data_IF_312233954360
#
_entry.id   IF_312233954360
#
_cell.length_a   1.000
_cell.length_b   1.000
_cell.length_c   1.000
_cell.angle_alpha   90.00
_cell.angle_beta   90.00
_cell.angle_gamma   90.00
#
_symmetry.space_group_name_H-M   'P 1'
#
loop_
_entity.id
_entity.type
_entity.pdbx_description
1 polymer ?
#
# COMPACT_ATOMS: atom_id res chain seq x y z
N UNK A 1 -73.71 -23.23 -11.00
CA UNK A 1 -72.42 -23.08 -11.63
C UNK A 1 -72.55 -21.27 -12.11
N UNK A 2 -71.31 -21.03 -11.32
CA UNK A 2 -70.85 -20.01 -11.36
C UNK A 2 -69.66 -19.36 -10.52
N UNK A 3 -68.44 -20.01 -10.87
CA UNK A 3 -67.29 -19.20 -10.25
C UNK A 3 -66.85 -17.55 -10.52
N UNK A 4 -66.75 -16.99 -9.51
CA UNK A 4 -65.90 -15.75 -10.02
C UNK A 4 -64.89 -15.87 -8.83
N UNK A 5 -63.78 -15.47 -9.66
CA UNK A 5 -62.02 -15.64 -8.91
C UNK A 5 -61.63 -14.88 -8.13
N UNK A 6 -60.85 -15.48 -7.53
CA UNK A 6 -59.69 -14.91 -6.66
C UNK A 6 -59.18 -13.18 -7.28
N UNK A 7 -58.97 -12.13 -6.59
CA UNK A 7 -57.63 -11.64 -6.31
C UNK A 7 -57.32 -11.56 -5.10
N UNK A 8 -56.03 -12.47 -5.24
CA UNK A 8 -54.79 -12.28 -4.59
C UNK A 8 -54.38 -11.08 -4.89
N UNK A 9 -53.97 -9.92 -3.83
CA UNK A 9 -53.04 -8.88 -3.79
C UNK A 9 -52.15 -9.14 -3.83
N UNK A 10 -51.15 -9.52 -3.78
CA UNK A 10 -49.89 -9.36 -3.29
C UNK A 10 -49.06 -8.76 -3.80
N UNK A 11 -48.39 -7.64 -3.18
CA UNK A 11 -47.67 -6.13 -3.31
C UNK A 11 -46.47 -7.14 -2.76
N UNK A 12 -45.66 -7.68 -3.45
CA UNK A 12 -44.54 -8.07 -3.23
C UNK A 12 -43.37 -7.00 -3.37
N UNK A 13 -42.90 -5.77 -2.69
CA UNK A 13 -42.40 -4.91 -2.55
C UNK A 13 -41.01 -5.26 -2.99
N UNK A 14 -40.26 -5.83 -4.23
CA UNK A 14 -39.39 -6.42 -4.70
C UNK A 14 -38.29 -5.07 -4.29
N UNK A 15 -37.16 -4.84 -2.91
CA UNK A 15 -36.53 -4.18 -3.06
C UNK A 15 -35.40 -4.39 -4.26
N UNK A 16 -35.81 -3.56 -4.73
CA UNK A 16 -34.05 -3.47 -5.85
C UNK A 16 -33.27 -3.04 -5.24
N UNK A 17 -32.21 -3.89 -4.69
CA UNK A 17 -30.93 -3.75 -4.19
C UNK A 17 -30.11 -3.50 -5.44
N UNK A 18 -29.72 -1.83 -5.64
CA UNK A 18 -29.06 -1.44 -6.34
C UNK A 18 -27.60 -1.94 -5.91
N UNK A 19 -27.11 -2.99 -7.06
CA UNK A 19 -25.69 -3.53 -6.50
C UNK A 19 -25.11 -2.93 -7.68
N UNK A 20 -24.66 -1.58 -6.26
CA UNK A 20 -23.72 -0.97 -7.35
C UNK A 20 -22.89 -1.78 -7.76
N UNK A 21 -22.42 -1.64 -9.07
CA UNK A 21 -21.72 -2.56 -9.95
C UNK A 21 -19.98 -1.50 -9.86
N UNK A 22 -19.47 -2.10 -8.31
CA UNK A 22 -18.15 -1.28 -7.95
C UNK A 22 -17.22 -2.27 -9.09
N UNK A 23 -16.46 -0.97 -9.73
CA UNK A 23 -15.92 -1.13 -10.98
C UNK A 23 -14.61 -1.38 -10.18
N UNK A 24 -14.25 -2.70 -10.16
CA UNK A 24 -12.80 -3.42 -10.32
C UNK A 24 -11.88 -3.04 -11.31
N UNK A 25 -10.96 -2.49 -10.02
CA UNK A 25 -9.92 -1.82 -11.50
C UNK A 25 -8.71 -3.06 -11.38
N UNK A 26 -8.67 -3.77 -13.04
CA UNK A 26 -7.78 -4.06 -12.81
C UNK A 26 -6.36 -4.29 -12.82
N UNK A 27 -5.57 -5.08 -12.47
CA UNK A 27 -4.10 -5.14 -11.96
C UNK A 27 -3.14 -4.19 -13.35
N UNK A 28 -2.67 -2.82 -13.31
CA UNK A 28 -2.03 -1.91 -14.33
C UNK A 28 -0.61 -3.24 -15.09
N UNK A 29 -0.45 -2.69 -15.91
CA UNK A 29 1.04 -3.98 -16.37
C UNK A 29 1.81 -2.99 -16.39
N UNK A 30 1.90 -1.77 -15.27
CA UNK A 30 2.90 -1.16 -14.71
C UNK A 30 3.05 -1.93 -13.14
N UNK A 31 2.06 -2.11 -12.50
CA UNK A 31 1.88 -2.84 -11.26
C UNK A 31 2.75 -4.08 -11.67
N UNK A 32 1.92 -4.95 -12.82
CA UNK A 32 2.51 -6.37 -13.09
C UNK A 32 4.33 -6.19 -13.01
N UNK A 33 4.57 -5.71 -13.75
CA UNK A 33 6.29 -5.48 -13.95
C UNK A 33 6.74 -4.79 -12.55
N UNK A 34 6.26 -4.18 -11.64
CA UNK A 34 6.83 -3.96 -10.40
C UNK A 34 6.69 -5.37 -9.54
N UNK A 35 5.75 -5.83 -9.69
CA UNK A 35 5.55 -7.18 -8.37
C UNK A 35 6.50 -8.15 -9.35
N UNK A 36 6.52 -8.54 -10.62
CA UNK A 36 7.24 -9.91 -11.15
C UNK A 36 8.93 -8.92 -11.46
N UNK A 37 9.45 -8.10 -11.65
CA UNK A 37 10.62 -7.25 -11.15
C UNK A 37 11.04 -7.73 -9.28
N UNK A 38 10.44 -7.49 -8.24
CA UNK A 38 10.82 -7.09 -7.03
C UNK A 38 10.09 -8.18 -6.66
N UNK A 39 10.22 -9.95 -7.15
CA UNK A 39 9.74 -10.87 -6.13
C UNK A 39 10.39 -11.72 -5.01
N UNK A 40 11.65 -11.03 -4.86
CA UNK A 40 12.28 -11.84 -4.13
C UNK A 40 11.61 -11.27 -2.62
N UNK A 41 11.93 -12.71 -1.45
CA UNK A 41 11.53 -12.30 -0.26
C UNK A 41 11.27 -11.90 0.64
N UNK A 42 10.63 -11.24 1.19
CA UNK A 42 10.95 -10.31 2.46
C UNK A 42 9.67 -10.08 3.78
N UNK A 43 9.59 -10.64 4.29
CA UNK A 43 8.59 -10.91 5.45
C UNK A 43 8.64 -10.00 6.58
N UNK A 44 7.39 -9.38 6.32
CA UNK A 44 6.80 -8.11 6.90
C UNK A 44 7.52 -7.79 8.00
N UNK A 45 7.90 -8.89 8.95
CA UNK A 45 8.46 -8.94 10.49
C UNK A 45 9.79 -7.90 10.43
N UNK A 46 10.42 -7.81 9.29
CA UNK A 46 11.38 -6.83 9.23
C UNK A 46 11.08 -5.51 9.45
N UNK A 47 10.15 -5.22 8.58
CA UNK A 47 9.63 -4.03 8.84
C UNK A 47 9.00 -3.62 9.62
N UNK A 48 8.32 -4.22 11.13
CA UNK A 48 7.95 -3.93 12.05
C UNK A 48 8.18 -3.06 12.87
N UNK A 49 7.70 -1.88 13.56
CA UNK A 49 8.22 -1.00 14.25
C UNK A 49 8.47 1.00 13.17
N UNK A 50 9.08 1.38 13.52
CA UNK A 50 9.36 2.92 12.95
C UNK A 50 10.88 3.10 12.21
N UNK A 51 10.07 3.66 11.09
CA UNK A 51 11.10 3.71 10.05
C UNK A 51 10.97 5.37 9.57
N UNK A 52 12.40 6.05 9.38
CA UNK A 52 12.43 7.53 8.64
C UNK A 52 13.08 7.13 7.27
N UNK A 53 11.97 8.36 6.62
CA UNK A 53 12.41 8.66 4.91
C UNK A 53 13.81 9.41 5.13
N UNK A 54 15.00 9.33 5.20
CA UNK A 54 16.30 10.14 5.31
C UNK A 54 16.83 10.91 4.24
N UNK A 55 16.43 10.25 2.80
CA UNK A 55 16.81 10.71 1.44
C UNK A 55 16.18 9.96 0.41
N UNK A 56 15.98 11.09 -0.42
CA UNK A 56 15.07 10.95 -1.68
C UNK A 56 15.86 11.04 -2.73
N UNK A 57 15.89 9.56 -3.69
CA UNK A 57 16.57 9.45 -4.38
C UNK A 57 15.57 10.54 -6.02
N UNK A 58 16.31 11.71 -6.25
CA UNK A 58 15.85 12.16 -7.51
C UNK A 58 15.53 11.13 -8.74
N UNK A 59 14.59 11.62 -9.30
CA UNK A 59 14.31 11.11 -10.79
C UNK A 59 14.74 12.24 -11.79
N UNK A 60 15.48 13.52 -11.31
CA UNK A 60 16.14 14.45 -12.15
C UNK A 60 17.03 15.08 -11.22
N UNK A 61 18.10 15.42 -12.23
CA UNK A 61 19.51 15.39 -11.21
C UNK A 61 19.20 16.86 -10.11
N UNK A 62 18.45 17.77 -9.98
CA UNK A 62 18.02 18.90 -9.12
C UNK A 62 17.09 18.44 -8.20
N UNK A 63 17.22 17.43 -7.06
CA UNK A 63 15.55 17.32 -6.17
C UNK A 63 16.12 18.67 -5.42
N UNK A 64 14.90 19.28 -4.83
CA UNK A 64 14.81 19.98 -3.71
C UNK A 64 14.98 19.43 -2.31
N UNK A 65 15.66 19.71 -1.67
CA UNK A 65 16.07 19.09 -0.77
C UNK A 65 15.06 19.21 0.34
N UNK A 66 14.57 18.43 0.62
CA UNK A 66 13.48 18.16 1.42
C UNK A 66 13.76 17.76 2.96
N UNK A 67 13.39 19.14 3.63
CA UNK A 67 14.18 18.58 5.52
C UNK A 67 13.30 18.01 6.45
N UNK A 68 12.24 17.76 5.39
CA UNK A 68 11.55 16.92 6.40
C UNK A 68 11.69 15.13 6.10
N UNK A 69 11.81 15.08 7.50
CA UNK A 69 12.02 13.25 8.10
C UNK A 69 10.37 13.04 8.30
N UNK A 70 10.49 11.76 7.04
CA UNK A 70 9.25 11.55 7.17
C UNK A 70 9.06 10.39 8.14
N UNK A 71 8.58 10.19 8.61
CA UNK A 71 7.82 8.96 10.11
C UNK A 71 7.16 7.94 9.43
N UNK A 72 7.11 6.59 9.51
CA UNK A 72 6.47 5.58 8.82
C UNK A 72 6.69 4.45 10.14
N UNK A 73 4.99 4.08 10.65
CA UNK A 73 4.85 3.40 11.30
C UNK A 73 4.75 1.93 10.74
N UNK A 74 5.04 1.11 11.10
CA UNK A 74 4.64 -0.44 10.61
C UNK A 74 4.07 -1.24 11.66
N UNK A 75 3.16 -1.91 12.11
CA UNK A 75 2.24 -2.52 12.93
C UNK A 75 1.65 -3.69 12.76
N UNK A 76 2.00 -5.18 12.94
CA UNK A 76 0.55 -5.95 13.32
C UNK A 76 -0.71 -5.58 13.20
N UNK A 77 -1.96 -5.57 12.04
CA UNK A 77 -3.21 -4.95 12.19
C UNK A 77 -3.79 -5.68 13.69
N UNK A 78 -4.78 -4.73 14.10
CA UNK A 78 -5.76 -5.48 14.96
C UNK A 78 -6.73 -6.49 14.12
N UNK A 79 -7.32 -7.80 14.81
CA UNK A 79 -8.76 -7.54 14.41
C UNK A 79 -9.72 -7.11 14.04
N UNK A 80 -9.53 -5.85 14.70
CA UNK A 80 -10.61 -4.91 14.61
C UNK A 80 -10.28 -4.00 13.16
N UNK A 81 -9.10 -3.61 13.08
CA UNK A 81 -8.66 -3.05 12.02
C UNK A 81 -8.87 -4.18 10.67
N UNK A 82 -8.40 -5.16 10.86
CA UNK A 82 -7.98 -6.25 9.80
C UNK A 82 -10.17 -6.03 9.28
N UNK A 83 -11.23 -6.59 9.94
CA UNK A 83 -12.55 -6.17 10.28
C UNK A 83 -12.78 -5.42 9.04
N UNK A 84 -12.48 -4.18 9.23
CA UNK A 84 -13.18 -2.46 8.55
C UNK A 84 -12.35 -2.90 7.47
N UNK A 85 -10.95 -3.42 6.80
CA UNK A 85 -10.72 -3.69 5.29
C UNK A 85 -11.21 -4.65 4.53
N UNK A 86 -11.87 -6.20 5.46
CA UNK A 86 -12.20 -6.79 4.95
C UNK A 86 -13.98 -6.24 4.72
N UNK A 87 -14.88 -5.97 5.38
CA UNK A 87 -16.07 -5.24 5.34
C UNK A 87 -15.87 -4.40 4.08
N UNK A 88 -14.92 -3.63 3.27
CA UNK A 88 -15.04 -2.61 2.44
C UNK A 88 -14.36 -3.37 1.13
N UNK A 89 -13.25 -4.18 1.17
CA UNK A 89 -12.63 -5.00 0.10
C UNK A 89 -12.70 -6.21 -0.28
N UNK A 90 -13.65 -7.20 0.50
CA UNK A 90 -13.76 -8.26 0.20
C UNK A 90 -14.46 -9.07 -1.23
N UNK A 91 -14.09 -8.71 -2.14
CA UNK A 91 -14.13 -9.37 -3.60
C UNK A 91 -13.71 -10.32 -3.92
N UNK A 92 -13.63 -11.00 -4.70
CA UNK A 92 -13.25 -12.44 -5.36
C UNK A 92 -12.74 -11.63 -6.22
N UNK A 93 -11.44 -12.25 -6.83
CA UNK A 93 -11.03 -11.91 -8.08
C UNK A 93 -9.82 -11.03 -7.98
N UNK A 94 -9.32 -10.06 -6.28
CA UNK A 94 -8.33 -9.57 -6.07
C UNK A 94 -6.58 -9.86 -5.97
N UNK A 95 -6.17 -9.52 -6.24
CA UNK A 95 -3.97 -10.14 -6.41
C UNK A 95 -3.66 -9.91 -4.87
N UNK A 96 -4.61 -10.08 -3.66
CA UNK A 96 -4.39 -10.00 -2.32
C UNK A 96 -4.61 -10.98 -1.69
N UNK A 97 -4.61 -11.52 -0.88
CA UNK A 97 -5.62 -12.23 0.11
C UNK A 97 -5.21 -11.96 2.02
N UNK A 98 -6.76 -11.89 2.48
CA UNK A 98 -6.38 -11.25 3.94
C UNK A 98 -5.88 -12.28 4.74
N UNK A 99 -5.40 -13.65 4.30
CA UNK A 99 -4.72 -14.92 4.98
C UNK A 99 -3.34 -14.25 4.68
N UNK A 100 -2.29 -13.61 3.45
CA UNK A 100 -1.54 -13.65 3.27
C UNK A 100 -0.33 -12.62 5.18
N UNK A 101 0.80 -12.82 5.03
CA UNK A 101 1.45 -11.83 5.79
C UNK A 101 0.92 -10.75 5.49
N UNK A 102 0.85 -9.79 6.60
CA UNK A 102 -0.14 -9.11 6.59
C UNK A 102 0.83 -7.35 7.67
N UNK A 103 0.60 -6.19 7.24
CA UNK A 103 1.84 -5.65 8.15
C UNK A 103 0.76 -3.68 7.72
N UNK A 104 0.12 -3.35 8.79
CA UNK A 104 -0.36 -2.09 8.58
C UNK A 104 0.89 -0.71 8.85
N UNK A 105 0.47 0.09 7.48
CA UNK A 105 1.16 0.95 7.10
C UNK A 105 0.87 2.31 7.51
N UNK A 106 1.82 3.11 8.57
CA UNK A 106 1.03 4.69 8.57
C UNK A 106 2.13 5.71 8.53
N UNK A 107 2.11 6.56 7.66
CA UNK A 107 2.59 8.05 7.67
C UNK A 107 2.19 9.07 8.71
N UNK A 108 3.13 9.17 9.81
CA UNK A 108 2.33 9.92 11.20
C UNK A 108 2.26 11.25 10.63
N UNK A 109 2.78 11.68 9.62
CA UNK A 109 2.56 13.00 9.42
C UNK A 109 1.08 13.36 8.93
N UNK A 110 0.79 12.20 7.69
CA UNK A 110 -0.10 12.32 7.13
C UNK A 110 -1.17 11.24 6.83
N UNK A 111 -2.92 10.76 8.05
CA UNK A 111 -3.18 10.23 8.15
C UNK A 111 -4.00 9.27 6.92
N UNK A 112 -4.05 10.11 5.98
CA UNK A 112 -4.50 9.64 4.55
C UNK A 112 -4.02 8.72 3.85
N UNK A 113 -2.20 8.66 4.56
CA UNK A 113 -1.32 7.55 3.83
C UNK A 113 -1.53 6.68 5.06
N UNK A 114 -2.41 5.69 5.24
CA UNK A 114 -2.59 4.78 5.97
C UNK A 114 -3.04 3.55 5.29
N UNK A 115 -2.95 2.62 5.88
CA UNK A 115 -3.48 1.30 4.79
C UNK A 115 -2.36 -0.22 5.14
N UNK A 116 -2.72 -0.93 4.54
CA UNK A 116 -2.50 -2.83 4.30
C UNK A 116 -1.24 -3.38 3.74
N UNK A 117 -0.42 -3.78 4.01
CA UNK A 117 0.70 -4.22 3.20
C UNK A 117 0.66 -5.72 3.27
N UNK A 118 0.48 -6.13 2.36
CA UNK A 118 -0.29 -7.42 1.92
C UNK A 118 0.97 -8.37 0.99
N UNK A 119 1.33 -9.38 1.64
CA UNK A 119 2.39 -10.63 1.41
C UNK A 119 3.87 -10.52 1.62
N UNK A 120 4.80 -11.46 1.47
CA UNK A 120 6.04 -11.88 1.84
C UNK A 120 7.15 -11.67 0.85
N UNK A 121 6.83 -10.49 0.25
CA UNK A 121 7.71 -10.33 -1.14
C UNK A 121 8.22 -8.28 -0.64
N UNK A 122 9.51 -7.96 -1.72
CA UNK A 122 9.57 -6.95 -1.59
C UNK A 122 8.83 -5.94 -2.14
N UNK A 123 8.22 -6.41 -2.95
CA UNK A 123 7.02 -5.95 -3.75
C UNK A 123 5.73 -5.96 -2.68
N UNK A 124 5.28 -5.68 -2.57
CA UNK A 124 3.86 -5.33 -1.33
C UNK A 124 2.97 -4.88 -2.14
N UNK A 125 1.52 -5.42 -2.26
CA UNK A 125 0.35 -4.52 -2.35
C UNK A 125 0.04 -3.55 -1.06
N UNK A 126 -0.33 -2.44 -1.34
CA UNK A 126 -0.84 -1.71 -0.63
C UNK A 126 -2.46 -1.02 -0.44
N UNK A 127 -3.47 -1.46 0.33
CA UNK A 127 -4.78 -0.73 0.34
C UNK A 127 -4.47 0.15 1.17
N UNK A 128 -5.32 1.25 0.68
CA UNK A 128 -5.00 2.36 1.52
C UNK A 128 -6.58 2.41 2.68
N UNK A 129 -6.67 2.87 3.73
CA UNK A 129 -7.27 3.09 4.40
C UNK A 129 -8.93 3.80 4.09
N UNK A 130 -10.53 3.04 4.18
CA UNK A 130 -11.33 3.38 3.48
C UNK A 130 -11.79 4.69 3.69
N UNK A 131 -11.46 5.28 5.20
CA UNK A 131 -12.39 6.21 5.44
C UNK A 131 -11.24 7.55 5.16
N UNK A 132 -10.33 7.39 4.41
CA UNK A 132 -9.13 8.27 3.92
C UNK A 132 -9.26 8.81 2.55
N UNK A 133 -10.48 8.25 1.81
CA UNK A 133 -10.61 8.49 0.19
C UNK A 133 -11.56 9.67 0.11
N UNK A 134 -10.99 10.55 -0.97
CA UNK A 134 -11.93 11.47 -1.70
C UNK A 134 -12.03 10.89 -2.96
N UNK A 135 -11.34 9.98 -3.77
CA UNK A 135 -11.41 9.03 -4.95
C UNK A 135 -11.84 7.88 -5.00
N UNK A 136 -13.07 7.53 -5.55
CA UNK A 136 -13.63 6.54 -6.35
C UNK A 136 -13.64 4.97 -5.53
N UNK A 137 -14.10 3.70 -6.38
CA UNK A 137 -13.89 3.05 -5.98
C UNK A 137 -12.28 2.15 -6.05
N UNK A 138 -11.66 1.30 -4.81
CA UNK A 138 -10.74 0.22 -4.23
C UNK A 138 -9.25 0.78 -5.44
N UNK A 139 -8.78 1.69 -5.14
CA UNK A 139 -7.50 1.76 -5.47
C UNK A 139 -6.32 1.26 -4.81
N UNK A 140 -5.84 0.13 -5.48
CA UNK A 140 -4.64 -0.01 -4.73
C UNK A 140 -3.25 0.30 -5.57
N UNK A 141 -2.06 0.56 -4.76
CA UNK A 141 -0.82 0.42 -5.35
C UNK A 141 0.25 -0.62 -5.04
N UNK A 142 1.46 -0.57 -5.33
CA UNK A 142 2.40 -1.31 -4.62
C UNK A 142 3.51 -0.73 -4.29
N UNK A 143 3.72 -0.81 -3.24
CA UNK A 143 5.14 -0.21 -2.86
C UNK A 143 6.11 -1.45 -2.39
N UNK A 144 7.58 -1.17 -2.79
CA UNK A 144 8.07 -1.57 -2.74
C UNK A 144 9.00 -1.41 -1.90
N UNK A 145 9.79 -2.59 -1.00
CA UNK A 145 10.54 -2.44 -0.11
C UNK A 145 12.29 -3.61 -0.33
N UNK A 146 13.25 -2.80 -0.31
CA UNK A 146 14.39 -3.90 -0.97
C UNK A 146 15.53 -3.42 0.71
N UNK A 147 15.77 -5.44 1.44
CA UNK A 147 16.63 -4.70 2.53
C UNK A 147 18.00 -4.54 1.61
N UNK A 148 18.72 -3.49 2.70
CA UNK A 148 19.68 -3.00 2.63
C UNK A 148 20.67 -3.94 3.98
N UNK A 149 20.42 -3.38 5.15
CA UNK A 149 20.83 -3.71 6.32
C UNK A 149 19.88 -3.79 7.64
N UNK A 150 19.96 -4.53 8.52
CA UNK A 150 19.03 -3.78 9.85
C UNK A 150 18.59 -3.00 10.10
N UNK A 151 19.17 -1.68 10.16
CA UNK A 151 19.12 -0.30 10.13
C UNK A 151 19.19 0.28 9.00
N UNK A 152 18.75 0.20 6.95
CA UNK A 152 17.99 0.77 6.32
C UNK A 152 17.83 -0.02 5.35
N UNK A 153 16.26 0.26 4.61
CA UNK A 153 15.80 -0.61 3.73
C UNK A 153 15.61 0.75 2.31
N UNK A 154 15.45 0.27 1.16
CA UNK A 154 15.38 1.29 0.16
C UNK A 154 14.02 1.14 -0.08
N UNK A 155 12.65 2.19 0.37
CA UNK A 155 11.75 2.17 -0.38
C UNK A 155 11.56 2.63 -1.81
N UNK A 156 10.11 2.02 -2.22
CA UNK A 156 10.08 2.55 -4.17
C UNK A 156 8.83 2.56 -4.53
N UNK A 157 7.82 3.80 -4.66
CA UNK A 157 6.73 3.29 -4.42
C UNK A 157 6.50 3.42 -6.29
N UNK A 158 5.52 2.39 -6.68
CA UNK A 158 5.35 2.09 -8.20
C UNK A 158 3.83 2.81 -8.66
N UNK A 159 4.37 4.31 -8.85
CA UNK A 159 3.27 5.19 -9.37
C UNK A 159 3.10 4.50 -10.64
N UNK A 160 1.92 4.79 -12.06
CA UNK A 160 1.85 5.54 -13.46
C UNK A 160 2.40 6.70 -13.85
N UNK A 161 2.89 6.96 -13.10
CA UNK A 161 3.76 9.24 -14.00
C UNK A 161 5.10 8.62 -13.09
N UNK A 162 5.99 7.68 -12.58
CA UNK A 162 7.25 7.92 -12.26
C UNK A 162 7.67 7.06 -10.96
N UNK A 163 8.92 6.81 -10.47
CA UNK A 163 9.18 5.43 -9.28
C UNK A 163 9.74 6.93 -8.44
N UNK A 164 9.01 6.48 -7.37
CA UNK A 164 9.91 7.81 -5.99
C UNK A 164 10.34 6.71 -5.21
N UNK A 165 11.54 6.95 -4.74
CA UNK A 165 12.57 6.45 -4.12
C UNK A 165 12.88 6.75 -3.20
N UNK A 166 13.05 6.00 -1.79
CA UNK A 166 13.42 6.51 -0.52
C UNK A 166 14.65 5.44 0.19
N UNK A 167 15.58 6.28 0.50
CA UNK A 167 16.30 5.26 1.69
C UNK A 167 15.61 5.70 3.11
N UNK A 168 15.43 4.96 3.81
CA UNK A 168 14.72 4.64 5.17
C UNK A 168 15.53 4.01 6.66
N UNK A 169 15.37 4.92 7.30
CA UNK A 169 16.32 4.29 8.77
C UNK A 169 15.38 3.96 9.46
N UNK A 170 16.04 3.48 10.71
CA UNK A 170 15.76 3.04 11.97
C UNK A 170 15.53 4.09 12.59
N UNK A 171 16.87 4.97 12.50
CA UNK A 171 17.11 6.33 13.50
C UNK A 171 17.03 7.12 12.80
N UNK A 172 16.25 8.37 13.10
CA UNK A 172 15.50 9.18 13.05
C UNK A 172 16.23 10.02 12.38
N UNK A 173 17.53 10.77 12.91
CA UNK A 173 18.72 11.89 12.41
C UNK A 173 19.67 11.60 12.42
N UNK A 174 20.15 10.63 10.76
CA UNK A 174 21.62 10.48 10.59
C UNK A 174 22.01 11.76 10.15
N UNK A 175 23.38 12.61 10.60
CA UNK A 175 23.95 13.22 9.38
C UNK A 175 24.07 13.13 8.05
N UNK A 176 23.95 14.48 7.16
CA UNK A 176 24.01 14.33 6.08
C UNK A 176 25.22 13.71 4.95
N UNK A 177 26.19 13.78 6.18
CA UNK A 177 27.63 12.69 5.63
C UNK A 177 27.57 11.25 6.05
N UNK A 178 26.51 10.80 7.16
CA UNK A 178 26.81 9.47 7.12
C UNK A 178 25.72 8.92 6.08
N UNK A 179 24.76 9.62 5.91
CA UNK A 179 23.87 9.03 4.71
C UNK A 179 24.64 9.20 3.55
N UNK A 180 25.67 10.21 2.99
CA UNK A 180 26.03 9.95 1.84
C UNK A 180 27.25 9.32 1.87
N UNK A 181 28.07 9.39 3.29
CA UNK A 181 29.07 7.81 3.23
C UNK A 181 28.42 6.61 3.03
N UNK A 182 27.36 6.30 3.74
CA UNK A 182 26.22 5.18 3.69
C UNK A 182 26.08 4.68 1.89
N UNK A 183 25.73 5.74 1.37
CA UNK A 183 24.73 5.50 0.12
C UNK A 183 26.38 5.44 -1.06
N UNK A 184 28.03 5.96 -1.16
CA UNK A 184 29.06 6.14 -1.39
C UNK A 184 29.44 4.83 -1.14
N UNK A 185 29.14 4.12 -0.27
CA UNK A 185 29.55 2.66 0.11
C UNK A 185 28.82 1.51 -0.27
N UNK A 186 27.69 1.34 -1.21
CA UNK A 186 26.43 0.78 -1.23
C UNK A 186 26.08 0.68 -2.79
N UNK A 187 26.72 -0.01 -3.60
CA UNK A 187 27.07 0.41 -5.08
C UNK A 187 25.37 0.04 -5.82
N UNK A 188 24.58 0.12 -5.17
CA UNK A 188 23.28 -0.39 -5.39
C UNK A 188 22.43 1.15 -5.12
N UNK A 189 22.83 2.05 -4.08
CA UNK A 189 22.48 2.95 -3.69
C UNK A 189 23.31 3.79 -4.87
N UNK A 190 24.36 3.48 -4.57
CA UNK A 190 25.07 4.74 -6.11
C UNK A 190 24.32 4.80 -7.03
N UNK A 191 24.27 3.99 -7.76
CA UNK A 191 23.88 4.33 -8.85
C UNK A 191 22.28 4.56 -9.14
N UNK A 192 21.04 5.17 -8.30
CA UNK A 192 20.45 5.42 -8.08
C UNK A 192 20.79 7.23 -7.66
N UNK A 193 21.74 7.53 -7.53
CA UNK A 193 22.06 9.14 -7.49
C UNK A 193 22.03 9.50 -8.58
#
# INVERSE_FOLDING_TARGET
MRFHYALISSLTILSVVCAQNQIYRPISDRHRICLATFGKRLDNEVLEGYWYKIYHFPESPNPLPSNKTIEIEFKRPTEEELSVYKSYFNLTGMPYSFDEDIVMYRETWNKYYTGLLFGNREAKIFLQQPETFYTGPEEYDIKVFRYISDNYILFERCFTWGVNKWLMSKSRIPSEEEVQQFINNHSELKALK
#
